data_IF_443968965428
#
_entry.id   IF_443968965428
#
_cell.length_a   1.000
_cell.length_b   1.000
_cell.length_c   1.000
_cell.angle_alpha   90.00
_cell.angle_beta   90.00
_cell.angle_gamma   90.00
#
_symmetry.space_group_name_H-M   'P 1'
#
loop_
_entity.id
_entity.type
_entity.pdbx_description
1 polymer ?
#
# COMPACT_ATOMS: atom_id res chain seq x y z
N UNK A 1 -21.85 -6.27 -13.53
CA UNK A 1 -20.98 -5.34 -12.59
C UNK A 1 -19.36 -5.63 -13.21
N UNK A 2 -18.88 -4.50 -13.14
CA UNK A 2 -17.42 -4.37 -13.35
C UNK A 2 -16.44 -4.96 -12.47
N UNK A 3 -15.60 -5.87 -12.03
CA UNK A 3 -14.55 -6.48 -11.13
C UNK A 3 -13.11 -5.52 -10.94
N UNK A 4 -12.70 -5.06 -10.43
CA UNK A 4 -11.40 -4.87 -9.65
C UNK A 4 -10.57 -5.46 -8.51
N UNK A 5 -9.71 -5.88 -8.83
CA UNK A 5 -9.21 -6.94 -7.63
C UNK A 5 -7.83 -6.13 -7.47
N UNK A 6 -7.08 -6.11 -6.35
CA UNK A 6 -5.78 -5.16 -6.07
C UNK A 6 -5.16 -5.70 -4.82
N UNK A 7 -3.61 -5.29 -4.52
CA UNK A 7 -3.29 -5.99 -3.30
C UNK A 7 -3.01 -4.17 -2.63
N UNK A 8 -2.67 -4.67 -1.41
CA UNK A 8 -1.70 -2.98 -0.33
C UNK A 8 -0.80 -4.06 0.43
N UNK A 9 0.40 -3.34 0.47
CA UNK A 9 1.29 -3.71 1.30
C UNK A 9 1.09 -2.82 3.12
N UNK A 10 1.27 -2.55 4.31
CA UNK A 10 1.68 -2.45 5.42
C UNK A 10 2.45 -2.64 5.79
N UNK A 11 3.66 -1.74 5.77
CA UNK A 11 5.17 -2.14 5.52
C UNK A 11 5.36 -1.21 7.37
N UNK A 12 5.80 -1.85 8.15
CA UNK A 12 6.54 -1.01 9.21
C UNK A 12 7.68 -1.42 9.63
N UNK A 13 8.52 0.01 9.74
CA UNK A 13 10.05 -0.23 10.23
C UNK A 13 10.50 -0.52 11.53
N UNK A 14 11.79 -0.63 12.09
CA UNK A 14 12.05 -0.27 13.62
C UNK A 14 11.48 0.57 13.99
N UNK A 15 12.09 1.71 13.84
CA UNK A 15 11.39 3.29 14.03
C UNK A 15 9.82 3.74 14.30
N UNK A 16 8.66 2.37 13.87
CA UNK A 16 7.55 2.27 13.83
C UNK A 16 7.12 3.35 13.06
N UNK A 17 7.17 3.65 11.83
CA UNK A 17 6.80 4.05 10.92
C UNK A 17 6.46 3.00 9.49
N UNK A 18 5.20 3.74 9.05
CA UNK A 18 4.53 2.93 7.77
C UNK A 18 5.39 3.43 6.69
N UNK A 19 5.30 2.77 5.78
CA UNK A 19 5.81 2.89 4.61
C UNK A 19 4.41 3.77 3.49
N UNK A 20 4.89 5.14 3.10
CA UNK A 20 3.43 5.22 2.30
C UNK A 20 4.28 5.71 1.10
N UNK A 21 3.22 6.58 -0.07
CA UNK A 21 3.92 6.48 -1.47
C UNK A 21 2.74 7.78 -1.66
N UNK A 22 3.11 8.16 -2.57
CA UNK A 22 2.15 9.34 -2.94
C UNK A 22 2.75 9.48 -4.43
N UNK A 23 1.04 9.76 -5.36
CA UNK A 23 0.94 9.65 -6.36
C UNK A 23 0.76 11.38 -7.10
N UNK A 24 1.03 11.64 -8.15
CA UNK A 24 0.68 12.66 -8.85
C UNK A 24 -0.30 13.37 -9.08
N UNK A 25 -0.92 12.28 -9.15
CA UNK A 25 -2.57 12.19 -9.02
C UNK A 25 -3.84 12.58 -8.35
N UNK A 26 -3.34 12.51 -7.31
CA UNK A 26 -4.08 12.40 -6.31
C UNK A 26 -3.57 13.83 -5.09
N UNK A 27 -4.03 13.99 -4.00
CA UNK A 27 -3.65 14.61 -3.20
C UNK A 27 -3.42 14.50 -1.99
N UNK A 28 -3.12 12.87 -1.56
CA UNK A 28 -2.31 12.45 -0.84
C UNK A 28 -2.01 11.20 -0.93
N UNK A 29 -1.42 10.80 0.85
CA UNK A 29 -0.61 9.01 0.69
C UNK A 29 -1.40 8.08 0.86
N UNK A 30 -0.79 7.23 0.23
CA UNK A 30 -1.33 5.31 0.62
C UNK A 30 -0.51 4.61 0.75
N UNK A 31 -0.51 3.71 1.49
CA UNK A 31 0.16 2.57 0.83
C UNK A 31 0.37 1.92 -0.27
N UNK A 32 1.32 1.69 -0.40
CA UNK A 32 1.94 0.96 -1.81
C UNK A 32 0.54 -0.41 -2.51
N UNK A 33 0.42 0.37 -3.35
CA UNK A 33 -0.84 -1.24 -3.95
C UNK A 33 -1.36 -0.72 -5.05
N UNK A 34 -1.87 -1.81 -5.73
CA UNK A 34 -2.13 -1.82 -7.24
C UNK A 34 -2.85 -3.21 -7.41
N UNK A 35 -3.35 -2.84 -9.08
CA UNK A 35 -4.42 -4.63 -9.19
C UNK A 35 -3.22 -5.56 -9.79
N UNK A 36 -4.03 -6.51 -9.45
CA UNK A 36 -3.58 -7.87 -9.48
C UNK A 36 -3.38 -8.42 -11.14
N UNK A 37 -2.25 -9.05 -11.63
CA UNK A 37 -2.03 -9.45 -12.79
C UNK A 37 -2.27 -10.55 -12.93
N UNK A 38 -2.82 -11.10 -14.19
CA UNK A 38 -3.30 -12.34 -14.88
C UNK A 38 -2.22 -13.56 -14.50
N UNK A 39 -2.90 -14.37 -13.37
CA UNK A 39 -1.73 -15.38 -12.96
C UNK A 39 -1.25 -15.33 -11.66
N UNK A 40 -1.00 -14.29 -11.24
CA UNK A 40 -1.13 -13.34 -10.39
C UNK A 40 -1.69 -13.64 -8.89
N UNK A 41 -1.27 -14.24 -7.82
CA UNK A 41 -1.71 -14.37 -6.21
C UNK A 41 -2.23 -12.84 -5.65
N UNK A 42 -2.53 -12.31 -5.05
CA UNK A 42 -2.89 -11.35 -4.42
C UNK A 42 -1.92 -11.16 -3.48
N UNK A 43 -0.50 -11.72 -2.94
CA UNK A 43 0.33 -12.19 -2.34
C UNK A 43 1.89 -11.65 -3.29
N UNK A 44 1.51 -11.94 -4.10
CA UNK A 44 2.61 -11.90 -5.19
C UNK A 44 2.57 -10.52 -6.08
N UNK A 45 1.35 -10.29 -6.35
CA UNK A 45 0.93 -8.79 -6.29
C UNK A 45 1.59 -7.46 -4.87
N UNK A 46 0.94 -8.11 -4.10
CA UNK A 46 1.20 -7.14 -3.16
C UNK A 46 3.31 -6.61 -2.93
N UNK A 47 3.76 -7.94 -2.90
CA UNK A 47 5.28 -7.80 -2.99
C UNK A 47 5.48 -6.82 -4.33
N UNK A 48 4.63 -7.30 -5.55
CA UNK A 48 5.63 -6.80 -6.63
C UNK A 48 5.29 -5.21 -6.22
N UNK A 49 4.11 -4.80 -6.29
CA UNK A 49 3.65 -3.26 -6.10
C UNK A 49 4.77 -2.55 -5.16
N UNK A 50 5.10 -3.42 -4.13
CA UNK A 50 5.63 -2.37 -3.32
C UNK A 50 7.30 -2.64 -3.67
N UNK A 51 7.75 -3.36 -4.50
CA UNK A 51 8.83 -3.17 -5.13
C UNK A 51 8.92 -2.02 -5.85
N UNK A 52 8.11 -2.23 -7.28
CA UNK A 52 7.87 -0.98 -7.88
C UNK A 52 7.72 0.09 -7.16
N UNK A 53 6.98 0.65 -6.52
CA UNK A 53 6.64 1.95 -6.08
C UNK A 53 7.85 2.31 -4.93
N UNK A 54 8.44 1.51 -4.39
CA UNK A 54 9.71 1.91 -3.29
C UNK A 54 10.98 1.35 -3.17
N UNK A 55 10.77 0.18 -4.24
CA UNK A 55 12.32 0.30 -4.15
C UNK A 55 12.34 -0.94 -2.94
N UNK A 56 11.97 -1.24 -1.84
CA UNK A 56 12.26 -2.38 -0.79
C UNK A 56 11.47 -3.50 -1.22
N UNK A 57 12.18 -4.78 -0.52
CA UNK A 57 11.83 -5.90 -1.23
C UNK A 57 10.94 -6.45 0.12
N UNK A 58 9.95 -7.05 -0.11
CA UNK A 58 9.09 -7.74 1.54
C UNK A 58 8.59 -8.87 0.95
N UNK A 59 8.36 -9.55 2.07
CA UNK A 59 7.92 -10.81 2.43
C UNK A 59 6.83 -10.64 2.80
N UNK A 60 4.77 -10.98 2.67
CA UNK A 60 4.28 -11.26 3.39
C UNK A 60 3.83 -11.88 4.52
N UNK A 61 3.78 -11.01 5.60
CA UNK A 61 3.63 -11.89 6.76
C UNK A 61 2.28 -12.27 7.25
N UNK A 62 0.69 -11.66 6.97
CA UNK A 62 -0.32 -12.25 6.96
C UNK A 62 -1.09 -10.94 6.22
N UNK A 63 -2.43 -11.65 5.84
CA UNK A 63 -3.35 -10.90 5.39
C UNK A 63 -4.10 -10.27 6.42
N UNK A 64 -4.14 -8.75 6.71
CA UNK A 64 -4.99 -8.33 7.44
C UNK A 64 -6.09 -7.64 7.35
N UNK A 65 -6.97 -7.35 6.39
CA UNK A 65 -8.07 -6.53 5.67
C UNK A 65 -8.65 -6.84 4.72
N UNK A 66 -9.65 -7.08 4.23
CA UNK A 66 -10.16 -7.13 2.77
C UNK A 66 -11.52 -5.97 2.55
N UNK A 67 -10.91 -5.12 1.55
CA UNK A 67 -12.29 -3.77 1.73
C UNK A 67 -12.39 -4.03 0.21
N UNK A 68 -13.91 -3.77 0.40
CA UNK A 68 -14.78 -3.82 -1.10
C UNK A 68 -15.62 -3.19 -1.04
N UNK A 69 -15.99 -1.99 -2.03
CA UNK A 69 -15.81 -1.08 -2.31
C UNK A 69 -16.48 -0.85 -3.95
N UNK A 70 -17.88 0.35 -3.62
CA UNK A 70 -18.22 0.78 -5.60
C UNK A 70 -17.38 2.18 -5.76
N UNK A 71 -16.64 1.96 -6.43
CA UNK A 71 -16.05 3.09 -7.33
C UNK A 71 -16.32 3.50 -8.78
N UNK A 72 -16.77 4.40 -9.24
CA UNK A 72 -17.58 4.83 -10.57
C UNK A 72 -17.89 3.33 -11.23
N UNK A 73 -19.23 2.82 -10.48
CA UNK A 73 -20.27 1.12 -10.70
C UNK A 73 -19.07 0.28 -11.09
N UNK A 74 -17.61 0.19 -10.49
CA UNK A 74 -16.33 -0.96 -10.54
C UNK A 74 -16.46 -1.67 -9.40
N UNK A 75 -17.02 -2.81 -9.01
CA UNK A 75 -16.92 -3.32 -7.43
C UNK A 75 -15.24 -3.59 -7.10
N UNK A 76 -14.91 -3.06 -6.06
CA UNK A 76 -13.34 -3.01 -6.18
C UNK A 76 -12.91 -3.22 -4.46
N UNK A 77 -11.85 -4.44 -4.86
CA UNK A 77 -11.54 -5.35 -3.73
C UNK A 77 -10.14 -5.36 -3.14
N UNK A 78 -9.56 -4.81 -2.17
CA UNK A 78 -8.30 -4.70 -2.19
C UNK A 78 -8.10 -5.49 -0.91
N UNK A 79 -6.79 -6.31 -1.24
CA UNK A 79 -6.76 -7.13 -0.17
C UNK A 79 -5.17 -6.63 0.48
N UNK A 80 -5.61 -6.48 1.83
CA UNK A 80 -4.13 -5.60 2.75
C UNK A 80 -3.63 -6.77 3.63
N UNK A 81 -2.23 -6.43 3.15
CA UNK A 81 -1.15 -7.31 3.95
C UNK A 81 -0.37 -6.67 4.87
N UNK A 82 0.23 -7.29 5.45
CA UNK A 82 1.38 -7.13 6.71
C UNK A 82 2.64 -7.68 5.89
N UNK A 83 3.29 -6.78 5.71
CA UNK A 83 4.76 -7.26 4.81
C UNK A 83 6.18 -6.61 5.99
N UNK A 84 7.00 -7.20 5.79
CA UNK A 84 8.51 -7.14 5.91
C UNK A 84 9.54 -7.16 5.26
N UNK A 85 10.47 -5.92 5.25
CA UNK A 85 11.25 -5.20 4.82
C UNK A 85 12.47 -6.24 4.78
N UNK A 86 12.76 -6.83 3.75
CA UNK A 86 13.95 -8.04 3.82
C UNK A 86 14.90 -7.54 2.87
N UNK A 87 14.93 -6.59 2.42
CA UNK A 87 15.68 -5.68 0.95
C UNK A 87 15.55 -4.81 0.40
N UNK A 88 16.13 -4.64 -0.84
CA UNK A 88 16.16 -3.67 -1.68
C UNK A 88 16.65 -2.23 -0.86
N UNK A 89 16.27 -1.37 -1.31
CA UNK A 89 16.89 -0.13 -1.30
C UNK A 89 15.87 1.26 -1.87
N UNK A 90 15.64 2.00 -1.24
CA UNK A 90 14.57 3.20 -1.73
C UNK A 90 14.63 3.49 -3.19
N UNK A 91 13.74 3.54 -4.01
CA UNK A 91 14.42 3.83 -5.31
C UNK A 91 12.52 3.88 -6.19
N UNK A 92 12.11 4.50 -6.23
CA UNK A 92 10.84 3.98 -7.53
C UNK A 92 10.85 3.82 -8.39
N UNK A 93 10.57 2.29 -9.11
CA UNK A 93 10.81 2.30 -10.45
C UNK A 93 9.52 1.73 -10.53
N UNK A 94 8.38 2.32 -10.67
CA UNK A 94 6.84 2.65 -11.47
C UNK A 94 6.74 2.59 -12.63
N UNK A 95 6.17 1.10 -13.57
CA UNK A 95 6.28 1.36 -14.78
C UNK A 95 5.44 1.66 -15.25
N UNK A 96 4.37 2.31 -14.67
CA UNK A 96 3.24 3.32 -14.93
C UNK A 96 3.80 4.85 -14.67
N UNK A 97 4.27 4.89 -13.96
CA UNK A 97 4.92 6.77 -13.64
C UNK A 97 4.08 7.10 -12.91
N UNK A 98 3.50 6.66 -12.45
CA UNK A 98 2.21 7.28 -11.21
C UNK A 98 2.30 8.34 -10.20
N UNK A 99 3.41 6.86 -8.95
CA UNK A 99 3.86 7.08 -7.94
C UNK A 99 5.03 8.33 -8.40
N UNK A 100 5.44 9.35 -7.12
CA UNK A 100 6.62 10.30 -7.43
C UNK A 100 6.90 10.54 -6.42
N UNK A 101 7.06 9.84 -5.18
CA UNK A 101 7.18 9.93 -3.88
C UNK A 101 7.04 8.94 -2.74
N UNK A 102 7.55 8.29 -2.08
CA UNK A 102 8.01 7.19 -0.93
C UNK A 102 8.61 7.86 0.24
N UNK A 103 8.00 7.66 1.34
CA UNK A 103 8.23 7.79 2.48
C UNK A 103 7.93 6.83 3.86
N UNK A 104 8.43 7.00 4.81
CA UNK A 104 8.28 6.22 6.24
C UNK A 104 7.26 7.52 7.09
N UNK A 105 6.71 7.35 7.45
CA UNK A 105 5.33 7.99 8.33
C UNK A 105 5.13 7.61 9.71
N UNK A 106 5.52 8.36 10.61
CA UNK A 106 5.32 8.21 11.98
C UNK A 106 3.68 8.29 12.05
N UNK A 107 3.44 7.65 13.52
CA UNK A 107 2.32 7.91 14.01
C UNK A 107 2.01 9.07 13.86
N UNK A 108 2.74 10.17 14.26
CA UNK A 108 2.27 11.93 14.39
C UNK A 108 1.78 12.13 12.98
N UNK A 109 2.91 11.87 12.44
CA UNK A 109 2.56 12.07 10.87
C UNK A 109 1.57 11.47 10.15
N UNK A 110 1.12 10.21 10.60
CA UNK A 110 -0.36 9.75 9.76
C UNK A 110 -1.75 10.63 10.26
N UNK A 111 -1.28 11.01 11.51
CA UNK A 111 -2.58 11.96 11.63
C UNK A 111 -2.66 13.13 11.05
N UNK A 112 -1.78 13.71 10.80
CA UNK A 112 -1.78 15.03 10.41
C UNK A 112 -1.22 15.19 8.38
N UNK A 113 -0.62 13.89 7.68
CA UNK A 113 -1.14 14.10 6.61
C UNK A 113 -2.31 13.96 6.01
N UNK A 114 -2.04 14.36 4.33
CA UNK A 114 -3.53 14.02 3.41
C UNK A 114 -3.38 12.34 3.27
N UNK A 115 -4.37 11.98 3.75
CA UNK A 115 -4.58 10.28 2.80
C UNK A 115 -5.23 10.57 1.39
N UNK A 116 -4.83 9.67 0.36
CA UNK A 116 -5.60 9.42 -0.52
C UNK A 116 -6.68 8.50 -0.05
N UNK A 117 -6.81 7.86 0.82
CA UNK A 117 -7.71 7.10 0.90
C UNK A 117 -8.24 6.90 2.78
N UNK A 118 -8.90 8.36 3.27
CA UNK A 118 -8.84 8.45 4.20
C UNK A 118 -9.54 7.83 5.75
N UNK A 119 -10.29 6.81 5.24
CA UNK A 119 -11.30 5.42 5.34
C UNK A 119 -9.90 4.24 5.87
N UNK A 120 -8.74 3.89 5.37
CA UNK A 120 -7.90 3.47 5.76
C UNK A 120 -7.50 3.92 7.12
N UNK A 121 -7.01 5.36 7.39
CA UNK A 121 -6.38 5.78 8.46
C UNK A 121 -6.75 4.54 9.54
N UNK A 122 -7.45 4.34 10.05
CA UNK A 122 -8.06 3.34 11.63
C UNK A 122 -7.16 2.31 11.37
N UNK A 123 -7.27 1.55 10.15
CA UNK A 123 -6.55 0.12 10.20
C UNK A 123 -4.74 0.72 10.21
N UNK A 124 -4.24 1.69 9.41
CA UNK A 124 -3.05 1.63 10.13
C UNK A 124 -2.34 1.86 11.46
N UNK A 125 -2.89 3.49 12.06
CA UNK A 125 -3.29 3.23 13.67
C UNK A 125 -3.07 1.73 14.37
N UNK A 126 -3.92 0.71 13.85
CA UNK A 126 -4.34 -0.19 14.38
C UNK A 126 -2.67 -0.93 14.05
N UNK A 127 -2.43 -0.85 13.33
CA UNK A 127 -0.65 -1.70 12.91
C UNK A 127 0.23 -1.26 13.53
N UNK A 128 0.09 -0.16 14.25
CA UNK A 128 1.06 0.78 14.69
C UNK A 128 1.28 0.28 16.43
N UNK A 129 0.19 0.02 16.91
CA UNK A 129 -0.17 -0.13 18.22
C UNK A 129 -0.26 -1.66 18.64
N UNK A 130 -0.29 -2.55 18.00
CA UNK A 130 0.11 -3.87 18.23
C UNK A 130 1.62 -4.10 18.80
#
# INVERSE_FOLDING_TARGET
>A
MERWSGSAGICINEKMEILMVKSFDSQGWAVPSGGIEEGETPEECCVREVKEETGYDVKVIEQINVKRTIIKGIQVTTYYFRVEKIGGSSGINDPDKIIVEADWKSLSELKTIDHAYPEDLELLLEQLEQ
#
